data_IF_294875589528
#
_entry.id   IF_294875589528
#
_cell.length_a   1.000
_cell.length_b   1.000
_cell.length_c   1.000
_cell.angle_alpha   90.00
_cell.angle_beta   90.00
_cell.angle_gamma   90.00
#
_symmetry.space_group_name_H-M   'P 1'
#
loop_
_entity.id
_entity.type
_entity.pdbx_description
1 polymer ?
#
# COMPACT_ATOMS: atom_id res chain seq x y z
N UNK A 1 -12.05 -6.64 -13.41
CA UNK A 1 -12.23 -5.49 -14.14
C UNK A 1 -10.56 -5.20 -14.99
N UNK A 2 -9.81 -4.72 -14.31
CA UNK A 2 -8.50 -4.72 -15.18
C UNK A 2 -7.69 -6.05 -16.87
N UNK A 3 -8.51 -7.12 -16.13
CA UNK A 3 -8.04 -8.13 -17.15
C UNK A 3 -9.03 -8.24 -18.45
N UNK A 4 -10.15 -7.50 -17.70
CA UNK A 4 -11.56 -7.90 -19.14
C UNK A 4 -10.84 -6.34 -20.12
N UNK A 5 -10.68 -5.46 -19.33
CA UNK A 5 -10.01 -4.09 -19.76
C UNK A 5 -9.35 -4.41 -21.03
N UNK A 6 -8.48 -5.09 -20.76
CA UNK A 6 -6.83 -5.66 -21.38
C UNK A 6 -7.67 -6.55 -22.71
N UNK A 7 -8.22 -7.09 -22.11
CA UNK A 7 -9.08 -8.18 -23.16
C UNK A 7 -9.80 -7.39 -24.00
N UNK A 8 -10.69 -6.18 -23.44
CA UNK A 8 -11.61 -5.55 -24.66
C UNK A 8 -10.67 -4.42 -25.66
N UNK A 9 -9.69 -3.64 -24.89
CA UNK A 9 -8.17 -2.99 -25.91
C UNK A 9 -7.72 -3.97 -27.22
N UNK A 10 -7.48 -5.17 -26.74
CA UNK A 10 -6.89 -5.94 -27.67
C UNK A 10 -7.87 -6.36 -28.44
N UNK A 11 -8.95 -6.86 -28.30
CA UNK A 11 -10.42 -7.00 -29.47
C UNK A 11 -10.49 -5.75 -29.86
N UNK A 12 -10.74 -5.02 -29.41
CA UNK A 12 -11.14 -3.29 -30.52
C UNK A 12 -10.19 -3.39 -31.57
N UNK A 13 -8.75 -3.28 -30.78
CA UNK A 13 -7.26 -3.78 -32.16
C UNK A 13 -7.56 -4.38 -33.20
N UNK A 14 -7.24 -5.76 -32.44
CA UNK A 14 -8.04 -6.75 -33.68
C UNK A 14 -9.10 -6.49 -35.16
N UNK A 15 -10.36 -6.61 -34.03
CA UNK A 15 -11.79 -6.71 -34.74
C UNK A 15 -12.72 -5.33 -35.31
N UNK A 16 -11.82 -4.04 -34.01
CA UNK A 16 -12.99 -3.09 -34.04
C UNK A 16 -13.95 -2.73 -33.55
N UNK A 17 -14.30 -3.69 -32.25
CA UNK A 17 -15.25 -3.76 -31.46
C UNK A 17 -15.02 -4.96 -30.35
N UNK A 18 -15.74 -4.24 -29.37
CA UNK A 18 -15.55 -4.92 -28.18
C UNK A 18 -16.36 -6.15 -27.99
N UNK A 19 -15.53 -7.27 -27.83
CA UNK A 19 -15.90 -8.90 -28.28
C UNK A 19 -16.26 -10.00 -26.61
N UNK A 20 -15.47 -8.79 -25.33
CA UNK A 20 -15.90 -10.16 -23.96
C UNK A 20 -15.51 -8.69 -22.58
N UNK A 21 -16.79 -7.89 -22.87
CA UNK A 21 -16.70 -7.27 -21.49
C UNK A 21 -17.90 -7.43 -21.03
N UNK A 22 -17.80 -7.89 -19.45
CA UNK A 22 -19.39 -7.98 -19.12
C UNK A 22 -19.99 -6.72 -18.63
N UNK A 23 -19.41 -5.43 -18.72
CA UNK A 23 -19.62 -3.76 -18.81
C UNK A 23 -19.19 -3.16 -19.85
N UNK A 24 -20.34 -3.28 -20.68
CA UNK A 24 -20.59 -2.61 -21.34
C UNK A 24 -21.42 -1.30 -21.60
N UNK A 25 -20.82 -0.03 -21.85
CA UNK A 25 -21.46 1.18 -21.85
C UNK A 25 -22.60 1.34 -22.77
N UNK A 26 -22.26 0.55 -24.14
CA UNK A 26 -22.96 1.13 -25.11
C UNK A 26 -23.22 -0.40 -25.76
N UNK A 27 -24.38 -0.94 -26.36
CA UNK A 27 -24.72 -2.24 -26.88
C UNK A 27 -24.15 -2.18 -28.59
N UNK A 28 -24.03 -0.93 -29.02
CA UNK A 28 -23.40 -0.77 -30.19
C UNK A 28 -22.08 -1.33 -30.52
N UNK A 29 -21.02 -1.15 -29.28
CA UNK A 29 -19.63 -1.45 -29.57
C UNK A 29 -19.49 -2.71 -29.22
N UNK A 30 -21.10 -3.46 -29.19
CA UNK A 30 -20.55 -4.91 -29.30
C UNK A 30 -20.36 -5.40 -30.57
N UNK A 31 -19.38 -6.82 -30.53
CA UNK A 31 -19.25 -7.52 -31.79
C UNK A 31 -19.97 -8.29 -32.19
N UNK A 32 -21.00 -8.02 -33.28
CA UNK A 32 -21.76 -9.02 -34.37
C UNK A 32 -20.85 -9.90 -34.91
N UNK A 33 -22.18 -11.00 -34.41
CA UNK A 33 -21.00 -12.70 -35.25
C UNK A 33 -20.56 -12.68 -36.48
N UNK A 34 -20.63 -12.22 -37.12
CA UNK A 34 -19.80 -11.78 -38.46
C UNK A 34 -18.24 -10.91 -38.35
N UNK A 35 -17.33 -11.64 -37.60
CA UNK A 35 -15.90 -10.77 -37.76
C UNK A 35 -15.35 -11.49 -38.83
N UNK A 36 -15.01 -9.26 -39.68
CA UNK A 36 -14.05 -9.54 -40.67
C UNK A 36 -12.71 -8.81 -39.68
N UNK A 37 -11.96 -10.11 -39.51
CA UNK A 37 -10.64 -9.81 -39.10
C UNK A 37 -10.28 -8.27 -40.14
N UNK A 38 -9.52 -7.53 -39.29
CA UNK A 38 -9.01 -6.41 -39.86
C UNK A 38 -7.90 -7.14 -40.80
N UNK A 39 -7.13 -6.63 -41.98
CA UNK A 39 -6.08 -6.92 -42.46
C UNK A 39 -4.87 -6.38 -41.74
N UNK A 40 -4.20 -7.36 -40.76
CA UNK A 40 -2.93 -6.89 -39.82
C UNK A 40 -1.99 -7.59 -40.24
N UNK A 41 -1.19 -6.46 -41.11
CA UNK A 41 0.36 -7.09 -40.81
C UNK A 41 0.68 -8.15 -39.74
N UNK A 42 1.99 -8.85 -40.14
CA UNK A 42 2.41 -9.71 -39.06
C UNK A 42 3.22 -9.06 -38.29
N UNK A 43 3.81 -8.15 -38.36
CA UNK A 43 4.02 -6.94 -37.21
C UNK A 43 3.69 -6.23 -36.67
N UNK A 44 2.59 -5.75 -36.63
CA UNK A 44 1.83 -5.25 -35.91
C UNK A 44 0.99 -6.06 -35.38
N UNK A 45 0.79 -7.20 -35.70
CA UNK A 45 0.06 -8.58 -34.59
C UNK A 45 0.69 -9.25 -33.17
N UNK A 46 2.06 -9.05 -33.47
CA UNK A 46 3.41 -9.31 -32.29
C UNK A 46 3.13 -8.18 -31.52
N UNK A 47 2.97 -6.89 -31.96
CA UNK A 47 3.14 -5.90 -31.49
C UNK A 47 2.01 -5.54 -30.33
N UNK A 48 1.06 -6.16 -30.39
CA UNK A 48 -0.52 -5.99 -30.37
C UNK A 48 -0.48 -7.11 -29.15
N UNK A 49 0.29 -8.26 -29.34
CA UNK A 49 0.45 -9.45 -28.38
C UNK A 49 1.26 -9.09 -27.24
N UNK A 50 2.50 -7.82 -27.47
CA UNK A 50 3.07 -7.80 -26.78
C UNK A 50 2.33 -6.52 -25.48
N UNK A 51 1.85 -5.84 -26.05
CA UNK A 51 0.98 -4.97 -25.40
C UNK A 51 -0.02 -5.64 -24.77
N UNK A 52 -0.77 -6.69 -25.22
CA UNK A 52 -1.73 -7.37 -24.55
C UNK A 52 -1.53 -7.66 -23.13
N UNK A 53 0.18 -8.38 -23.14
CA UNK A 53 0.88 -9.28 -21.89
C UNK A 53 1.30 -8.55 -20.93
N UNK A 54 1.90 -7.16 -21.53
CA UNK A 54 2.17 -6.03 -20.38
C UNK A 54 1.00 -5.47 -20.05
N UNK A 55 -0.24 -5.25 -20.72
CA UNK A 55 -1.48 -4.78 -19.74
C UNK A 55 -1.65 -6.04 -18.64
N UNK A 56 -2.14 -7.46 -19.16
CA UNK A 56 -2.10 -8.27 -18.17
C UNK A 56 -1.13 -8.85 -16.95
N UNK A 57 0.12 -8.26 -16.78
CA UNK A 57 1.34 -8.69 -16.26
C UNK A 57 1.15 -6.89 -15.28
N UNK A 58 0.75 -6.02 -15.53
CA UNK A 58 1.01 -4.66 -15.26
C UNK A 58 -1.02 -5.03 -13.69
N UNK A 59 -1.79 -5.54 -13.95
CA UNK A 59 -2.91 -5.64 -13.15
C UNK A 59 -2.78 -5.91 -12.23
N UNK A 60 -3.18 -4.86 -11.41
CA UNK A 60 -2.84 -5.24 -9.75
C UNK A 60 -4.23 -6.45 -8.97
N UNK A 61 -3.73 -6.91 -7.99
CA UNK A 61 -5.34 -7.75 -7.34
C UNK A 61 -6.14 -7.00 -7.04
N UNK A 62 -7.54 -7.17 -7.14
CA UNK A 62 -8.52 -5.91 -6.68
C UNK A 62 -8.61 -6.18 -5.42
N UNK A 63 -8.55 -4.73 -5.03
CA UNK A 63 -8.96 -4.07 -3.71
C UNK A 63 -9.94 -4.46 -3.18
N UNK A 64 -10.88 -4.74 -3.90
CA UNK A 64 -12.23 -4.76 -4.11
C UNK A 64 -13.15 -5.89 -4.28
N UNK A 65 -13.42 -7.11 -3.80
CA UNK A 65 -13.66 -8.23 -4.08
C UNK A 65 -15.08 -8.74 -3.47
N UNK A 66 -16.09 -8.50 -4.76
CA UNK A 66 -17.61 -8.75 -4.03
C UNK A 66 -17.24 -10.42 -4.40
N UNK A 67 -18.21 -11.46 -3.79
CA UNK A 67 -18.28 -13.01 -3.61
C UNK A 67 -19.55 -12.98 -3.22
N UNK A 68 -20.45 -14.20 -4.23
CA UNK A 68 -21.27 -14.26 -3.78
C UNK A 68 -21.49 -16.15 -3.77
N UNK A 69 -22.02 -16.67 -2.24
CA UNK A 69 -22.14 -17.77 -2.40
C UNK A 69 -23.57 -18.33 -2.81
N UNK A 70 -23.72 -18.81 -3.78
CA UNK A 70 -24.62 -19.47 -4.84
C UNK A 70 -24.54 -21.15 -3.92
N UNK A 71 -26.18 -21.73 -4.58
CA UNK A 71 -26.49 -22.95 -4.47
C UNK A 71 -27.01 -23.08 -5.74
N UNK A 72 -26.71 -24.34 -6.77
CA UNK A 72 -27.67 -24.41 -7.72
C UNK A 72 -28.09 -25.63 -7.50
N UNK A 73 -29.13 -25.49 -7.76
CA UNK A 73 -30.09 -27.05 -7.96
C UNK A 73 -31.19 -27.03 -9.68
N UNK A 74 -31.05 -28.27 -9.97
CA UNK A 74 -31.36 -28.22 -11.41
C UNK A 74 -32.08 -29.50 -10.69
N UNK A 75 -33.38 -28.64 -11.78
CA UNK A 75 -34.97 -29.43 -11.72
C UNK A 75 -34.76 -29.96 -13.45
N UNK A 76 -35.17 -31.33 -13.69
CA UNK A 76 -35.76 -32.03 -14.88
C UNK A 76 -37.64 -31.07 -15.19
N UNK A 77 -37.29 -30.81 -16.09
CA UNK A 77 -38.45 -29.98 -16.70
C UNK A 77 -38.97 -30.99 -17.67
N UNK A 78 -39.94 -32.09 -16.08
CA UNK A 78 -40.67 -32.68 -17.29
C UNK A 78 -42.13 -31.91 -17.92
N UNK A 79 -41.49 -31.12 -19.01
CA UNK A 79 -43.10 -30.87 -19.45
C UNK A 79 -43.14 -31.66 -20.69
N UNK A 80 -44.29 -32.39 -20.58
CA UNK A 80 -44.71 -33.63 -21.42
C UNK A 80 -45.63 -33.39 -22.90
N UNK A 81 -44.43 -32.22 -22.95
CA UNK A 81 -44.90 -31.70 -24.54
C UNK A 81 -44.65 -31.91 -25.52
N UNK A 82 -45.11 -32.51 -26.69
CA UNK A 82 -44.70 -32.98 -28.03
C UNK A 82 -44.57 -31.89 -28.95
N UNK A 83 -43.29 -31.20 -28.67
CA UNK A 83 -42.54 -30.09 -29.66
C UNK A 83 -41.41 -29.84 -29.26
N UNK A 84 -40.20 -30.12 -29.57
CA UNK A 84 -38.86 -30.08 -28.90
C UNK A 84 -38.50 -28.51 -29.16
N UNK A 85 -38.24 -27.81 -28.16
CA UNK A 85 -37.34 -26.87 -28.19
C UNK A 85 -36.21 -27.08 -26.81
N UNK A 86 -34.98 -26.67 -27.02
CA UNK A 86 -34.24 -27.11 -25.62
C UNK A 86 -34.08 -25.81 -25.11
N UNK A 87 -35.39 -25.12 -24.01
CA UNK A 87 -35.90 -24.66 -23.29
C UNK A 87 -35.11 -24.87 -21.91
N UNK A 88 -33.95 -24.13 -21.83
CA UNK A 88 -33.27 -24.32 -20.33
C UNK A 88 -33.93 -22.42 -19.57
N UNK A 89 -34.77 -23.18 -18.51
CA UNK A 89 -35.10 -21.91 -17.31
C UNK A 89 -34.22 -21.32 -16.00
N UNK A 90 -33.86 -20.63 -16.16
CA UNK A 90 -32.69 -20.33 -14.82
C UNK A 90 -33.84 -19.00 -13.93
N UNK A 91 -33.55 -19.50 -12.83
CA UNK A 91 -34.45 -19.11 -12.30
C UNK A 91 -33.50 -18.39 -11.07
N UNK A 92 -33.19 -17.21 -10.78
CA UNK A 92 -32.00 -16.64 -9.77
C UNK A 92 -32.60 -16.23 -8.61
N UNK A 93 -32.80 -16.59 -7.68
CA UNK A 93 -33.21 -16.13 -6.43
C UNK A 93 -32.24 -15.92 -5.60
N UNK A 94 -32.34 -14.73 -5.12
CA UNK A 94 -31.29 -13.61 -3.36
C UNK A 94 -31.83 -14.65 -2.14
N UNK A 95 -31.22 -15.31 -1.48
CA UNK A 95 -31.34 -16.10 -0.21
C UNK A 95 -30.49 -14.38 0.78
N UNK A 96 -31.10 -14.27 1.79
CA UNK A 96 -30.19 -13.72 3.10
C UNK A 96 -29.61 -12.55 2.36
N UNK A 97 -30.17 -11.24 2.70
CA UNK A 97 -29.81 -9.85 2.32
C UNK A 97 -28.44 -9.47 2.92
N UNK A 98 -28.00 -10.22 4.44
CA UNK A 98 -27.10 -9.75 5.15
C UNK A 98 -25.81 -9.81 3.93
N UNK A 99 -25.33 -8.62 4.40
CA UNK A 99 -23.53 -8.97 3.38
C UNK A 99 -23.07 -8.97 4.56
N UNK A 100 -21.58 -9.94 4.27
CA UNK A 100 -20.37 -10.25 5.02
C UNK A 100 -19.49 -9.44 4.47
N UNK A 101 -18.89 -8.29 5.37
CA UNK A 101 -17.81 -7.75 5.23
C UNK A 101 -16.54 -7.94 5.51
N UNK A 102 -15.71 -8.22 4.72
CA UNK A 102 -14.21 -8.91 5.15
C UNK A 102 -13.32 -7.08 4.68
N UNK A 103 -13.02 -6.94 5.81
CA UNK A 103 -12.10 -6.15 5.08
C UNK A 103 -10.41 -6.12 5.97
N UNK A 104 -9.44 -6.07 4.90
CA UNK A 104 -7.85 -5.96 5.54
C UNK A 104 -7.49 -4.54 6.22
N UNK A 105 -7.91 -4.51 7.47
CA UNK A 105 -7.13 -3.79 8.57
C UNK A 105 -6.03 -3.89 8.74
N UNK A 106 -4.60 -2.96 8.46
CA UNK A 106 -3.35 -2.86 8.84
C UNK A 106 -3.62 -3.19 10.58
N UNK A 107 -2.68 -3.77 10.97
CA UNK A 107 -2.26 -4.50 12.08
C UNK A 107 -1.43 -3.30 12.90
N UNK A 108 -1.10 -2.74 12.14
CA UNK A 108 0.14 -1.07 12.57
C UNK A 108 -0.75 0.08 11.65
N UNK A 109 -0.93 1.32 12.66
CA UNK A 109 -1.58 2.33 11.98
C UNK A 109 -0.09 2.92 11.28
N UNK A 110 0.28 4.18 10.71
CA UNK A 110 1.01 4.83 10.39
C UNK A 110 2.00 5.11 11.47
N UNK A 111 1.22 5.81 12.78
CA UNK A 111 1.81 6.49 13.73
C UNK A 111 1.96 5.60 14.54
N UNK A 112 1.45 4.32 15.09
CA UNK A 112 1.78 3.51 16.32
C UNK A 112 3.26 2.87 16.53
N UNK A 113 3.49 2.79 14.84
CA UNK A 113 5.03 2.74 14.76
C UNK A 113 5.73 3.78 15.36
N UNK A 114 5.96 4.62 15.20
CA UNK A 114 6.41 6.12 15.43
C UNK A 114 6.07 6.34 16.66
N UNK A 115 5.28 5.78 17.22
CA UNK A 115 5.28 5.98 18.96
C UNK A 115 5.67 5.05 19.82
N UNK A 116 5.63 3.95 19.18
CA UNK A 116 6.77 2.82 19.27
C UNK A 116 8.36 2.81 19.67
N UNK A 117 8.49 3.50 18.59
CA UNK A 117 10.20 3.86 18.20
C UNK A 117 10.36 5.06 19.36
N UNK A 118 9.33 6.01 19.00
CA UNK A 118 9.79 7.22 19.66
C UNK A 118 9.57 7.22 21.01
N UNK A 119 8.97 6.29 21.72
CA UNK A 119 8.78 5.70 23.18
C UNK A 119 10.13 5.08 23.63
N UNK A 120 10.85 4.25 23.23
CA UNK A 120 11.85 3.60 22.93
C UNK A 120 13.32 4.20 22.92
N UNK A 121 12.98 5.67 21.83
CA UNK A 121 14.70 6.64 21.87
C UNK A 121 14.54 7.21 22.76
N UNK A 122 13.20 7.78 23.03
CA UNK A 122 12.94 9.41 23.84
C UNK A 122 13.18 8.62 25.40
N UNK A 123 13.04 7.17 25.69
CA UNK A 123 13.53 6.67 26.87
C UNK A 123 15.24 6.68 27.33
N UNK A 124 15.63 6.22 25.88
CA UNK A 124 17.38 5.94 25.95
C UNK A 124 17.79 7.25 26.06
N UNK A 125 17.14 8.60 25.44
CA UNK A 125 18.02 9.83 25.59
C UNK A 125 17.15 10.41 27.06
N UNK A 126 16.64 10.18 27.22
CA UNK A 126 16.39 10.73 28.56
C UNK A 126 17.25 9.92 29.58
N UNK A 127 17.27 9.15 29.75
CA UNK A 127 19.13 8.23 30.63
C UNK A 127 19.57 8.75 30.27
N UNK A 128 20.51 8.74 29.08
CA UNK A 128 21.86 9.56 28.54
C UNK A 128 21.87 11.18 28.94
N UNK A 129 20.79 11.84 28.61
CA UNK A 129 21.28 13.59 29.09
C UNK A 129 21.27 13.60 30.74
N UNK A 130 20.37 12.55 31.71
CA UNK A 130 20.59 12.63 33.07
C UNK A 130 22.04 12.76 33.31
N UNK A 131 22.40 11.10 32.62
CA UNK A 131 24.32 11.21 33.05
C UNK A 131 25.05 12.25 32.49
N UNK A 132 24.69 12.22 31.20
CA UNK A 132 25.70 13.87 30.92
C UNK A 132 25.49 15.13 31.57
N UNK A 133 23.94 15.21 32.07
CA UNK A 133 24.33 16.43 33.38
C UNK A 133 24.92 15.82 34.79
N UNK A 134 24.88 15.03 34.88
CA UNK A 134 26.01 14.48 36.54
C UNK A 134 27.33 14.62 36.14
N UNK A 135 27.85 14.35 34.97
CA UNK A 135 29.34 14.41 34.36
C UNK A 135 29.77 16.10 34.20
N UNK A 136 28.77 16.62 33.43
CA UNK A 136 28.91 18.38 33.78
C UNK A 136 28.97 19.07 34.68
N UNK A 137 28.24 18.60 36.26
CA UNK A 137 27.92 19.24 37.29
C UNK A 137 29.32 19.00 37.80
N UNK A 138 30.04 17.74 37.60
CA UNK A 138 31.37 17.03 38.37
C UNK A 138 32.28 17.75 37.67
N UNK A 139 32.68 18.11 36.47
CA UNK A 139 33.40 18.93 35.77
C UNK A 139 33.21 20.36 36.21
N UNK A 140 32.25 20.69 36.53
CA UNK A 140 31.82 22.35 36.97
C UNK A 140 32.67 22.70 38.20
N UNK A 141 32.12 21.80 39.36
CA UNK A 141 32.45 21.44 40.60
C UNK A 141 34.41 21.53 40.86
N UNK A 142 35.07 21.05 39.77
CA UNK A 142 36.38 20.63 39.70
C UNK A 142 36.93 21.89 39.37
N UNK A 143 36.62 22.37 37.97
CA UNK A 143 36.76 23.79 37.31
C UNK A 143 36.67 24.79 38.57
N UNK A 144 35.73 24.91 38.71
CA UNK A 144 35.34 25.48 40.43
C UNK A 144 36.47 25.85 41.48
N UNK A 145 36.47 24.54 42.00
CA UNK A 145 37.56 24.13 42.88
C UNK A 145 39.22 24.60 42.47
N UNK A 146 39.72 24.27 41.42
CA UNK A 146 40.86 24.68 40.76
C UNK A 146 41.15 25.99 40.52
N UNK A 147 39.97 26.46 40.02
CA UNK A 147 39.83 28.65 40.15
C UNK A 147 40.21 28.95 41.68
N UNK A 148 39.33 28.22 42.74
CA UNK A 148 39.88 29.04 43.64
C UNK A 148 41.36 28.47 44.26
N UNK A 149 42.13 27.47 43.76
CA UNK A 149 43.30 26.99 44.14
C UNK A 149 44.39 27.79 43.38
N UNK A 150 44.40 28.08 41.78
CA UNK A 150 44.95 29.27 41.47
C UNK A 150 44.59 31.07 42.19
N UNK A 151 43.46 30.89 42.86
CA UNK A 151 43.34 32.50 43.03
C UNK A 151 43.62 32.57 44.66
N UNK A 152 44.29 31.56 45.38
CA UNK A 152 45.23 31.42 46.44
C UNK A 152 46.80 31.63 46.64
N UNK A 153 47.52 30.99 45.27
CA UNK A 153 48.56 31.37 44.66
C UNK A 153 48.55 32.20 44.60
N UNK A 154 47.57 33.21 43.75
CA UNK A 154 48.40 34.76 43.32
C UNK A 154 48.25 35.54 44.44
N UNK A 155 47.87 35.19 45.59
CA UNK A 155 47.50 35.80 46.70
C UNK A 155 48.91 35.30 47.64
N UNK A 156 49.58 34.72 47.81
CA UNK A 156 50.72 34.40 48.34
C UNK A 156 51.96 34.89 47.22
N UNK A 157 51.93 35.58 46.10
CA UNK A 157 52.70 35.74 45.46
C UNK A 157 52.79 37.51 45.30
N UNK A 158 52.09 38.12 46.12
CA UNK A 158 52.55 39.72 46.89
C UNK A 158 53.78 39.81 47.42
N UNK A 159 54.65 40.81 47.31
CA UNK A 159 55.60 40.70 47.37
C UNK A 159 55.84 41.46 48.70
N UNK A 160 55.91 41.06 49.93
CA UNK A 160 56.21 41.70 50.83
C UNK A 160 57.33 42.70 50.63
N UNK A 161 57.13 43.67 50.30
CA UNK A 161 58.30 45.00 50.03
C UNK A 161 58.74 45.11 51.48
N UNK A 162 59.87 44.41 51.86
CA UNK A 162 60.62 45.22 53.00
C UNK A 162 61.82 46.12 52.52
N UNK A 163 61.54 47.11 53.61
CA UNK A 163 61.25 48.44 53.44
C UNK A 163 63.06 48.69 54.26
N UNK A 164 64.01 48.67 53.68
CA UNK A 164 65.41 48.72 53.92
C UNK A 164 65.35 50.01 54.07
N UNK A 165 65.99 50.61 55.47
CA UNK A 165 66.90 51.57 56.10
C UNK A 165 67.98 51.34 56.41
N UNK A 166 68.82 52.57 56.26
CA UNK A 166 70.33 52.45 56.46
C UNK A 166 71.04 52.03 55.31
#
# INVERSE_FOLDING_TARGET
>A
MCLEMCRGEFSKEIFGCNAALTMISSPIDLCYISFNRKNLSSKSLREIKKKRHNCIQNCKPECLKLHYKHSLTVRDLNIDWADSTDLAEITISVKNTGVIILRHVPLYGSGEIFSHIGGLVGFWLGVSVFTFTDVIEKLCQKAIHWKKSLRMDNVQNSPTSEIHLD
#
